data_IF_356604994273
#
_entry.id   IF_356604994273
#
_cell.length_a   1.000
_cell.length_b   1.000
_cell.length_c   1.000
_cell.angle_alpha   90.00
_cell.angle_beta   90.00
_cell.angle_gamma   90.00
#
_symmetry.space_group_name_H-M   'P 1'
#
loop_
_entity.id
_entity.type
_entity.pdbx_description
1 polymer ?
#
# COMPACT_ATOMS: atom_id res chain seq x y z
N UNK A 1 13.18 1.80 22.66
CA UNK A 1 14.05 0.44 21.95
C UNK A 1 15.30 1.39 21.33
N UNK A 2 15.49 2.30 20.92
CA UNK A 2 16.48 2.51 20.23
C UNK A 2 16.58 4.35 21.10
N UNK A 3 17.75 5.04 21.30
CA UNK A 3 18.35 6.05 21.81
C UNK A 3 18.56 7.05 21.19
N UNK A 4 18.70 6.98 19.86
CA UNK A 4 19.13 7.91 18.74
C UNK A 4 17.81 8.12 17.98
N UNK A 5 17.17 7.57 17.95
CA UNK A 5 15.78 7.43 16.73
C UNK A 5 14.76 8.70 17.36
N UNK A 6 14.84 9.51 16.95
CA UNK A 6 13.84 10.17 16.56
C UNK A 6 12.42 10.47 16.22
N UNK A 7 10.59 9.83 15.83
CA UNK A 7 10.47 9.49 15.25
C UNK A 7 9.53 11.04 15.10
N UNK A 8 8.83 11.15 13.91
CA UNK A 8 8.35 12.35 12.81
C UNK A 8 7.41 11.63 12.83
N UNK A 9 5.75 12.07 13.16
CA UNK A 9 4.48 11.47 13.24
C UNK A 9 3.68 12.51 12.40
N UNK A 10 2.90 11.87 11.74
CA UNK A 10 1.76 12.20 11.17
C UNK A 10 0.29 12.79 11.28
N UNK A 11 -0.13 13.19 11.71
CA UNK A 11 -1.58 13.44 12.09
C UNK A 11 -2.73 14.26 12.12
N UNK A 12 -3.79 13.28 11.41
CA UNK A 12 -4.49 13.38 10.79
C UNK A 12 -5.95 13.67 11.65
N UNK A 13 -6.10 13.00 12.80
CA UNK A 13 -6.87 13.46 13.32
C UNK A 13 -6.78 13.80 14.96
N UNK A 14 -7.56 14.32 15.64
CA UNK A 14 -7.21 14.44 17.13
C UNK A 14 -7.71 13.91 18.15
N UNK A 15 -7.96 12.18 18.00
CA UNK A 15 -7.98 11.34 19.34
C UNK A 15 -6.42 10.27 18.54
N UNK A 16 -5.76 10.63 17.19
CA UNK A 16 -4.17 10.29 17.17
C UNK A 16 -3.43 11.51 17.69
N UNK A 17 -3.84 13.03 17.96
CA UNK A 17 -2.55 13.27 18.94
C UNK A 17 -3.28 13.33 20.32
N UNK A 18 -4.47 12.56 20.61
CA UNK A 18 -4.37 12.54 22.01
C UNK A 18 -3.78 11.62 22.34
N UNK A 19 -3.67 10.57 21.51
CA UNK A 19 -3.16 8.98 21.71
C UNK A 19 -1.14 9.53 22.15
N UNK A 20 -0.72 10.41 21.01
CA UNK A 20 0.68 10.68 20.80
C UNK A 20 1.07 11.45 22.36
N UNK A 21 -0.01 12.49 22.93
CA UNK A 21 0.05 13.26 24.10
C UNK A 21 0.05 12.18 25.46
N UNK A 22 -0.19 11.17 25.19
CA UNK A 22 -0.71 10.11 25.95
C UNK A 22 0.62 9.52 26.73
N UNK A 23 1.62 9.46 25.37
CA UNK A 23 3.05 8.62 25.62
C UNK A 23 3.73 9.19 26.04
N UNK A 24 3.99 10.83 25.99
CA UNK A 24 4.60 11.45 26.73
C UNK A 24 4.44 11.43 28.56
N UNK A 25 3.15 10.46 28.90
CA UNK A 25 3.12 10.74 30.34
C UNK A 25 3.46 9.17 30.86
N UNK A 26 2.49 8.36 29.64
CA UNK A 26 3.22 6.43 29.95
C UNK A 26 3.46 5.83 28.61
N UNK A 27 4.79 5.68 28.27
CA UNK A 27 5.45 5.40 27.09
C UNK A 27 5.04 4.08 26.88
N UNK A 28 4.54 3.65 26.31
CA UNK A 28 4.32 2.23 25.82
C UNK A 28 5.68 0.97 26.18
N UNK A 29 5.63 -0.16 26.63
CA UNK A 29 6.94 -1.01 26.60
C UNK A 29 6.33 -1.88 25.55
N UNK A 30 7.14 -2.37 24.79
CA UNK A 30 7.72 -3.49 24.31
C UNK A 30 7.22 -4.90 25.07
N UNK A 31 5.93 -5.00 24.90
CA UNK A 31 5.05 -6.49 25.74
C UNK A 31 5.18 -7.44 24.51
N UNK A 32 4.70 -8.70 24.76
CA UNK A 32 3.95 -10.05 23.96
C UNK A 32 2.96 -9.08 22.70
N UNK A 33 2.16 -8.95 23.56
CA UNK A 33 1.18 -8.33 22.19
C UNK A 33 1.53 -7.45 21.49
N UNK A 34 2.42 -5.89 21.47
CA UNK A 34 2.84 -5.77 20.42
C UNK A 34 3.84 -5.89 20.00
N UNK A 35 4.93 -7.32 20.37
CA UNK A 35 5.96 -8.00 19.52
C UNK A 35 4.96 -8.88 18.70
N UNK A 36 3.18 -9.35 19.44
CA UNK A 36 3.37 -10.56 17.88
C UNK A 36 2.47 -9.37 17.15
N UNK A 37 2.13 -8.23 17.28
CA UNK A 37 1.74 -7.53 16.12
C UNK A 37 2.49 -6.79 15.27
N UNK A 38 3.80 -6.57 16.07
CA UNK A 38 4.76 -6.34 14.45
C UNK A 38 5.09 -7.13 13.93
N UNK A 39 5.51 -8.64 14.69
CA UNK A 39 5.53 -9.78 13.71
C UNK A 39 4.59 -10.32 12.78
N UNK A 40 3.38 -9.91 13.27
CA UNK A 40 2.04 -10.30 11.85
C UNK A 40 2.47 -9.22 10.83
N UNK A 41 2.53 -7.97 11.22
CA UNK A 41 3.10 -6.54 10.05
C UNK A 41 4.12 -7.06 9.28
N UNK A 42 5.07 -7.90 10.36
CA UNK A 42 6.46 -7.91 8.93
C UNK A 42 5.98 -8.48 7.95
N UNK A 43 5.24 -9.94 8.46
CA UNK A 43 4.76 -11.48 7.97
C UNK A 43 3.93 -10.22 6.24
N UNK A 44 3.05 -9.55 6.73
CA UNK A 44 2.18 -8.88 5.68
C UNK A 44 2.81 -8.15 5.12
N UNK A 45 4.29 -6.68 5.22
CA UNK A 45 4.51 -6.33 4.38
C UNK A 45 5.86 -6.97 4.00
N UNK A 46 6.17 -8.25 4.24
CA UNK A 46 7.21 -9.11 3.89
C UNK A 46 7.33 -9.66 2.51
N UNK A 47 7.50 -9.00 1.23
CA UNK A 47 7.37 -9.76 -0.16
C UNK A 47 7.39 -8.66 -1.04
N UNK A 48 7.17 -9.08 -2.53
CA UNK A 48 6.95 -8.52 -3.62
C UNK A 48 5.55 -7.90 -3.55
N UNK A 49 6.35 -6.24 -2.91
CA UNK A 49 5.02 -5.16 -3.15
C UNK A 49 5.87 -4.09 -3.98
N UNK A 50 4.95 -3.58 -4.56
CA UNK A 50 4.99 -1.91 -4.92
C UNK A 50 5.23 -1.13 -4.37
N UNK A 51 7.17 -0.29 -4.13
CA UNK A 51 6.81 0.86 -3.20
C UNK A 51 6.43 2.27 -3.41
N UNK A 52 5.45 2.24 -4.89
CA UNK A 52 5.38 3.64 -5.58
C UNK A 52 6.05 4.34 -6.11
N UNK A 53 7.88 4.64 -6.11
CA UNK A 53 8.82 4.95 -6.72
C UNK A 53 8.58 5.51 -7.66
N UNK A 54 8.12 4.83 -8.93
CA UNK A 54 7.69 5.24 -9.89
C UNK A 54 8.83 5.27 -11.07
N UNK A 55 9.98 4.44 -11.09
CA UNK A 55 10.69 4.35 -11.92
C UNK A 55 10.40 3.72 -13.15
N UNK A 56 9.50 2.24 -12.64
CA UNK A 56 8.73 1.88 -14.08
C UNK A 56 8.37 2.86 -15.12
N UNK A 57 7.69 4.18 -15.01
CA UNK A 57 6.94 5.18 -15.74
C UNK A 57 7.94 5.59 -16.67
N UNK A 58 7.45 6.06 -17.64
CA UNK A 58 5.75 5.96 -18.25
C UNK A 58 5.51 4.73 -18.62
N UNK A 59 4.51 4.00 -18.32
CA UNK A 59 3.91 3.03 -19.03
C UNK A 59 3.35 3.31 -20.98
N UNK A 60 3.96 1.94 -21.73
CA UNK A 60 3.62 2.23 -22.99
C UNK A 60 1.77 2.70 -23.32
N UNK A 61 1.30 1.39 -22.22
CA UNK A 61 -0.16 1.34 -22.23
C UNK A 61 -0.62 2.04 -21.57
N UNK A 62 -0.34 3.75 -20.86
CA UNK A 62 -1.05 4.29 -20.27
C UNK A 62 -1.29 3.53 -18.72
N UNK A 63 -0.62 2.98 -17.85
CA UNK A 63 -1.22 2.07 -16.86
C UNK A 63 -0.17 3.32 -15.81
N UNK A 64 -1.02 3.66 -14.96
CA UNK A 64 -0.53 4.26 -13.69
C UNK A 64 0.28 3.16 -12.72
N UNK A 65 1.14 2.58 -13.17
CA UNK A 65 1.63 1.01 -12.79
C UNK A 65 2.39 1.65 -10.87
N UNK A 66 2.40 2.67 -10.58
CA UNK A 66 3.47 2.46 -9.16
C UNK A 66 1.90 3.00 -8.30
N UNK A 67 0.94 3.59 -8.81
CA UNK A 67 0.04 3.33 -8.14
C UNK A 67 -0.99 2.14 -8.40
N UNK A 68 -1.30 1.89 -9.25
CA UNK A 68 -2.28 0.00 -9.53
C UNK A 68 -1.78 -0.81 -9.08
N UNK A 69 -0.13 -0.77 -9.37
CA UNK A 69 0.34 -2.38 -8.81
C UNK A 69 0.56 -2.26 -7.21
N UNK A 70 0.36 -1.25 -5.88
CA UNK A 70 -0.04 -1.16 -4.52
C UNK A 70 -1.48 -0.95 -4.20
N UNK A 71 -2.41 -1.34 -4.92
CA UNK A 71 -4.34 -0.81 -4.96
C UNK A 71 -4.39 -1.80 -3.52
N UNK A 72 -4.08 -2.53 -3.39
CA UNK A 72 -4.65 -3.53 -2.26
C UNK A 72 -3.93 -3.20 -1.20
N UNK A 73 -2.87 -2.98 -1.08
CA UNK A 73 -2.27 -1.75 0.54
C UNK A 73 -3.40 -0.37 0.17
N UNK A 74 -3.28 0.14 -0.58
CA UNK A 74 -4.20 1.81 -0.40
C UNK A 74 -5.47 1.37 0.16
N UNK A 75 -6.16 0.04 -0.64
CA UNK A 75 -7.81 -0.10 0.22
C UNK A 75 -7.80 -0.60 1.42
N UNK A 76 -6.66 -0.97 2.14
CA UNK A 76 -6.33 -1.46 3.52
C UNK A 76 -5.84 -0.70 4.61
N UNK A 77 -5.06 0.23 4.21
CA UNK A 77 -4.07 1.09 5.09
C UNK A 77 -4.13 2.69 4.89
N UNK A 78 -5.15 3.17 4.12
CA UNK A 78 -5.55 4.48 3.59
C UNK A 78 -7.28 4.98 3.74
N UNK A 79 -7.76 5.49 3.82
CA UNK A 79 -9.15 5.72 3.47
C UNK A 79 -9.75 5.36 2.15
N UNK A 80 -10.03 4.21 2.16
CA UNK A 80 -10.78 3.22 0.74
C UNK A 80 -11.29 3.90 -0.41
N UNK A 81 -12.23 5.19 0.56
CA UNK A 81 -13.24 5.74 -0.56
C UNK A 81 -12.50 6.84 -1.96
N UNK A 82 -11.07 7.28 -1.38
CA UNK A 82 -10.58 7.63 -2.58
C UNK A 82 -9.93 6.81 -3.36
N UNK A 83 -10.02 5.78 -3.29
CA UNK A 83 -9.05 4.70 -4.40
C UNK A 83 -10.69 4.03 -5.01
N UNK A 84 -11.90 4.11 -4.96
CA UNK A 84 -13.10 3.57 -5.12
C UNK A 84 -13.69 4.18 -6.42
N UNK A 85 -12.95 5.41 -6.41
CA UNK A 85 -13.40 6.97 -7.33
C UNK A 85 -13.73 6.16 -8.73
N UNK A 86 -14.70 6.66 -9.85
CA UNK A 86 -15.18 6.39 -11.26
C UNK A 86 -13.27 6.68 -11.86
N UNK A 87 -13.23 7.88 -11.59
CA UNK A 87 -12.08 7.71 -12.30
C UNK A 87 -10.49 6.74 -12.29
N UNK A 88 -10.43 6.22 -10.91
CA UNK A 88 -9.59 5.45 -10.40
C UNK A 88 -10.14 3.87 -10.97
N UNK A 89 -11.23 3.73 -10.81
CA UNK A 89 -11.96 2.74 -11.42
C UNK A 89 -11.42 2.44 -13.08
N UNK A 90 -11.49 3.81 -13.71
CA UNK A 90 -10.92 3.42 -15.42
C UNK A 90 -9.70 3.44 -15.37
N UNK A 91 -8.89 3.98 -14.41
CA UNK A 91 -7.17 3.26 -14.57
C UNK A 91 -6.99 1.94 -14.25
N UNK A 92 -7.49 1.48 -13.16
CA UNK A 92 -7.51 0.28 -13.06
C UNK A 92 -7.65 -0.82 -14.32
N UNK A 93 -9.01 -0.34 -14.64
CA UNK A 93 -9.15 -0.76 -15.97
C UNK A 93 -8.27 -0.71 -17.50
N UNK A 94 -6.97 -0.06 -17.20
CA UNK A 94 -5.95 -0.29 -18.15
C UNK A 94 -5.38 -1.23 -18.06
N UNK A 95 -5.27 -2.31 -17.16
CA UNK A 95 -4.29 -2.74 -16.88
C UNK A 95 -4.47 -4.18 -17.53
N UNK A 96 -5.83 -4.63 -18.10
CA UNK A 96 -6.37 -4.74 -19.42
C UNK A 96 -5.72 -4.81 -20.73
N UNK A 97 -4.93 -3.50 -20.63
CA UNK A 97 -4.69 -3.33 -22.09
C UNK A 97 -3.07 -3.50 -22.11
N UNK A 98 -2.49 -4.22 -20.60
CA UNK A 98 -1.39 -4.43 -20.54
C UNK A 98 -0.07 -5.75 -21.31
N UNK A 99 0.55 -4.83 -22.27
CA UNK A 99 1.38 -5.22 -23.70
C UNK A 99 2.22 -6.08 -23.16
N UNK A 100 2.91 -6.67 -21.70
CA UNK A 100 3.73 -7.78 -21.26
C UNK A 100 5.10 -7.28 -21.56
N UNK A 101 5.21 -6.38 -21.98
CA UNK A 101 6.25 -5.44 -22.45
C UNK A 101 7.73 -5.81 -21.78
N UNK A 102 7.55 -5.87 -20.16
CA UNK A 102 8.46 -6.23 -19.45
C UNK A 102 9.46 -4.77 -18.92
N UNK A 103 8.57 -4.06 -19.64
CA UNK A 103 10.05 -2.49 -19.16
C UNK A 103 9.88 -2.13 -17.98
N UNK A 104 8.56 -2.61 -17.52
CA UNK A 104 8.22 -2.08 -15.78
C UNK A 104 9.02 -3.00 -14.82
N UNK A 105 9.91 -4.68 -15.29
CA UNK A 105 10.29 -4.87 -14.19
C UNK A 105 11.58 -4.50 -14.22
N UNK A 106 12.33 -4.59 -15.91
CA UNK A 106 13.30 -4.08 -16.15
C UNK A 106 14.23 -2.60 -15.34
N UNK A 107 12.63 -1.77 -14.89
CA UNK A 107 13.70 -0.39 -14.45
C UNK A 107 13.37 -0.42 -13.09
N UNK A 108 12.68 -1.94 -12.57
CA UNK A 108 12.22 -1.81 -11.32
C UNK A 108 13.48 -2.06 -10.26
N UNK A 109 14.12 -0.80 -8.88
CA UNK A 109 15.14 -1.61 -8.62
C UNK A 109 14.99 -2.80 -7.12
N UNK A 110 13.60 -3.17 -7.45
CA UNK A 110 13.29 -4.11 -6.37
C UNK A 110 13.03 -5.91 -7.32
N UNK A 111 13.31 -5.49 -8.27
CA UNK A 111 13.37 -6.89 -8.86
C UNK A 111 11.54 -7.38 -9.27
N UNK A 112 10.70 -6.63 -9.14
CA UNK A 112 9.35 -7.30 -8.98
C UNK A 112 8.47 -7.50 -9.95
N UNK A 113 8.07 -8.77 -10.04
CA UNK A 113 7.51 -8.96 -11.48
C UNK A 113 6.19 -8.09 -11.21
N UNK A 114 6.44 -6.51 -11.90
CA UNK A 114 5.20 -5.72 -11.62
C UNK A 114 4.39 -6.44 -12.70
N UNK A 115 4.23 -6.92 -13.96
CA UNK A 115 2.79 -7.46 -14.14
C UNK A 115 2.06 -8.15 -13.27
N UNK A 116 2.41 -9.44 -12.94
CA UNK A 116 1.37 -10.10 -11.87
C UNK A 116 1.28 -9.46 -10.84
N UNK A 117 1.89 -8.30 -10.16
CA UNK A 117 1.34 -7.60 -9.35
C UNK A 117 0.05 -6.70 -9.63
N UNK A 118 0.09 -6.08 -10.88
CA UNK A 118 -0.51 -5.46 -11.56
C UNK A 118 -2.04 -6.23 -11.59
N UNK A 119 -1.93 -7.53 -12.27
CA UNK A 119 -2.77 -8.87 -12.09
C UNK A 119 -3.71 -8.68 -11.07
N UNK A 120 -2.67 -8.92 -10.49
CA UNK A 120 -3.60 -9.52 -8.61
C UNK A 120 -3.81 -8.18 -7.58
N UNK A 121 -3.65 -7.36 -8.06
CA UNK A 121 -4.09 -5.60 -7.38
C UNK A 121 -5.37 -5.78 -8.09
N UNK A 122 -5.26 -5.69 -9.32
CA UNK A 122 -6.68 -5.34 -10.05
C UNK A 122 -7.96 -6.63 -9.90
N UNK A 123 -7.59 -8.05 -9.50
CA UNK A 123 -8.48 -9.08 -9.64
C UNK A 123 -9.08 -8.62 -7.79
N UNK A 124 -7.92 -8.21 -6.40
CA UNK A 124 -8.63 -8.12 -5.44
C UNK A 124 -9.63 -6.70 -5.64
N UNK A 125 -8.83 -5.37 -6.48
CA UNK A 125 -9.79 -4.33 -6.54
C UNK A 125 -11.83 -4.54 -7.06
N UNK A 126 -11.56 -5.66 -8.00
CA UNK A 126 -12.71 -5.99 -8.45
C UNK A 126 -13.58 -7.00 -7.47
N UNK A 127 -12.87 -7.22 -6.65
CA UNK A 127 -13.62 -8.06 -5.54
C UNK A 127 -13.77 -6.77 -4.31
N UNK A 128 -13.62 -5.93 -4.22
CA UNK A 128 -13.48 -4.86 -2.99
C UNK A 128 -14.94 -3.62 -3.84
N UNK A 129 -14.85 -3.59 -5.32
CA UNK A 129 -16.15 -3.06 -5.67
C UNK A 129 -17.33 -4.31 -5.46
N UNK A 130 -17.30 -5.28 -5.70
CA UNK A 130 -18.48 -6.18 -5.92
C UNK A 130 -18.83 -6.44 -4.72
N UNK A 131 -18.17 -5.84 -3.05
CA UNK A 131 -18.40 -6.04 -2.15
C UNK A 131 -18.35 -6.98 -1.36
N UNK A 132 -17.53 -8.03 -2.30
CA UNK A 132 -16.94 -8.89 -1.90
C UNK A 132 -15.97 -9.55 -0.87
N UNK A 133 -14.96 -8.14 -0.65
CA UNK A 133 -14.31 -8.16 0.21
C UNK A 133 -14.30 -6.86 0.98
N UNK A 134 -14.47 -6.13 2.61
CA UNK A 134 -14.58 -5.22 3.26
C UNK A 134 -12.98 -4.62 3.37
N UNK A 135 -13.25 -3.19 3.02
CA UNK A 135 -12.25 -2.12 3.07
C UNK A 135 -12.41 -1.11 4.20
N UNK A 136 -11.86 -0.25 4.60
CA UNK A 136 -11.95 0.53 5.49
C UNK A 136 -12.09 1.77 4.64
#
# INVERSE_FOLDING_TARGET
QFDNVLPIWGIQKESELEEWLSYMENTPSMDEEISAYIEKEKQELTGDFCRGCGYCMPCPAGIMINQCARMSLMLRRAPSAGWLTPQMQEEMKKIENCLECGQCMKKCPYELNTPELLKKNYEDYKKVLAGEVSVN
#
